data_IF_151369991699
#
_entry.id   IF_151369991699
#
_cell.length_a   1.000
_cell.length_b   1.000
_cell.length_c   1.000
_cell.angle_alpha   90.00
_cell.angle_beta   90.00
_cell.angle_gamma   90.00
#
_symmetry.space_group_name_H-M   'P 1'
#
loop_
_entity.id
_entity.type
_entity.pdbx_description
1 polymer ?
#
# COMPACT_ATOMS: atom_id res chain seq x y z
N UNK A 1 -13.50 -3.78 -34.64
CA UNK A 1 -11.93 -2.54 -34.85
C UNK A 1 -12.80 -1.42 -34.21
N UNK A 2 -12.28 -0.95 -32.85
CA UNK A 2 -12.65 -0.09 -31.85
C UNK A 2 -11.11 0.97 -32.25
N UNK A 3 -12.33 1.80 -32.71
CA UNK A 3 -11.16 3.18 -32.95
C UNK A 3 -11.57 4.21 -32.03
N UNK A 4 -10.16 3.46 -30.93
CA UNK A 4 -10.25 4.93 -30.35
C UNK A 4 -9.04 6.09 -30.67
N UNK A 5 -9.78 6.70 -31.13
CA UNK A 5 -8.91 8.03 -31.67
C UNK A 5 -7.72 8.10 -30.74
N UNK A 6 -6.29 8.29 -31.66
CA UNK A 6 -5.15 9.23 -31.44
C UNK A 6 -5.50 10.65 -31.12
N UNK A 7 -4.61 11.09 -29.90
CA UNK A 7 -4.81 12.37 -29.26
C UNK A 7 -3.11 13.05 -29.30
N UNK A 8 -3.15 14.20 -29.33
CA UNK A 8 -1.53 14.72 -29.15
C UNK A 8 -2.19 15.35 -27.95
N UNK A 9 -0.71 15.35 -27.05
CA UNK A 9 -0.11 15.73 -25.80
C UNK A 9 0.80 16.32 -26.34
N UNK A 10 0.96 17.96 -25.33
CA UNK A 10 1.47 18.77 -25.88
C UNK A 10 1.86 19.07 -24.08
N UNK A 11 3.31 19.26 -24.11
CA UNK A 11 4.23 19.35 -22.89
C UNK A 11 5.29 20.28 -22.99
N UNK A 12 4.94 21.53 -21.58
CA UNK A 12 5.90 22.31 -21.97
C UNK A 12 6.75 22.54 -20.41
N UNK A 13 7.99 22.41 -21.00
CA UNK A 13 9.28 22.83 -20.05
C UNK A 13 10.31 23.08 -20.45
N UNK A 14 10.84 23.93 -19.35
CA UNK A 14 12.25 25.09 -19.41
C UNK A 14 12.04 25.67 -20.79
N UNK A 15 11.03 26.41 -21.60
CA UNK A 15 10.38 27.27 -22.78
C UNK A 15 10.19 26.10 -23.64
N UNK A 16 10.53 24.67 -23.61
CA UNK A 16 10.40 23.92 -24.86
C UNK A 16 8.98 23.81 -24.97
N UNK A 17 8.24 23.12 -26.15
CA UNK A 17 7.31 22.55 -26.55
C UNK A 17 7.37 21.06 -26.88
N UNK A 18 7.20 19.86 -26.47
CA UNK A 18 7.22 18.99 -26.92
C UNK A 18 5.72 18.19 -27.10
N UNK A 19 5.40 17.66 -28.15
CA UNK A 19 4.29 16.52 -28.55
C UNK A 19 4.27 15.48 -28.42
N UNK A 20 3.32 14.26 -28.09
CA UNK A 20 3.26 13.34 -28.09
C UNK A 20 1.87 13.22 -28.27
N UNK A 21 2.00 11.89 -29.56
CA UNK A 21 0.75 11.62 -30.15
C UNK A 21 0.81 9.54 -29.46
N UNK A 22 -0.22 10.01 -28.62
CA UNK A 22 -0.70 8.34 -27.99
C UNK A 22 -2.17 8.10 -28.23
N UNK A 23 -2.24 6.46 -28.54
CA UNK A 23 -3.46 5.96 -28.86
C UNK A 23 -3.70 5.08 -27.64
N UNK A 24 -4.63 4.56 -27.78
CA UNK A 24 -5.17 3.02 -27.55
C UNK A 24 -5.06 1.63 -28.34
N UNK A 25 -4.54 0.63 -27.83
CA UNK A 25 -4.86 -0.53 -28.35
C UNK A 25 -5.38 -1.70 -27.46
N UNK A 26 -6.93 -1.71 -27.14
CA UNK A 26 -7.44 -2.09 -26.28
C UNK A 26 -7.12 -1.87 -24.83
N UNK A 27 -6.42 -2.19 -24.24
CA UNK A 27 -5.88 -1.56 -22.50
C UNK A 27 -5.01 -1.04 -22.41
N UNK A 28 -3.76 -1.42 -23.63
CA UNK A 28 -2.33 -0.81 -23.60
C UNK A 28 -2.57 0.37 -24.36
N UNK A 29 -1.49 1.34 -23.54
CA UNK A 29 -0.87 2.28 -24.24
C UNK A 29 -0.27 2.34 -25.01
N UNK A 30 -0.51 2.72 -26.37
CA UNK A 30 0.52 2.45 -27.61
C UNK A 30 1.09 4.31 -27.76
N UNK A 31 2.56 4.32 -28.24
CA UNK A 31 2.88 5.42 -28.48
C UNK A 31 3.65 5.23 -29.73
N UNK A 32 2.89 5.70 -31.01
CA UNK A 32 3.54 5.84 -32.76
C UNK A 32 4.88 7.13 -32.21
N UNK A 33 6.00 6.89 -32.39
CA UNK A 33 6.95 7.29 -33.03
C UNK A 33 6.70 8.53 -34.21
N UNK A 34 7.12 9.06 -34.68
CA UNK A 34 7.38 9.93 -35.93
C UNK A 34 7.77 8.87 -36.96
N UNK A 35 9.40 8.16 -36.30
CA UNK A 35 9.88 7.12 -37.65
C UNK A 35 8.67 5.56 -37.59
N UNK A 36 7.34 5.85 -37.24
CA UNK A 36 6.50 4.44 -37.44
C UNK A 36 6.68 3.54 -36.28
N UNK A 37 7.74 3.54 -35.58
CA UNK A 37 7.81 3.04 -34.05
C UNK A 37 7.03 2.56 -32.96
N UNK A 38 6.18 1.76 -32.23
CA UNK A 38 5.42 1.51 -31.42
C UNK A 38 5.63 1.13 -29.80
N UNK A 39 5.85 2.11 -29.45
CA UNK A 39 6.12 1.69 -27.73
C UNK A 39 4.70 1.06 -27.20
N UNK A 40 5.18 0.26 -26.25
CA UNK A 40 3.74 -0.64 -25.58
C UNK A 40 3.85 0.30 -24.06
N UNK A 41 3.07 0.19 -23.62
CA UNK A 41 2.64 1.20 -21.88
C UNK A 41 4.00 1.10 -21.42
N UNK A 42 4.40 -0.14 -21.23
CA UNK A 42 5.86 -0.59 -20.19
C UNK A 42 7.04 0.00 -20.59
N UNK A 43 6.82 0.22 -21.70
CA UNK A 43 7.98 0.89 -22.48
C UNK A 43 8.10 2.54 -22.92
N UNK A 44 6.63 3.08 -22.13
CA UNK A 44 6.61 4.51 -23.06
C UNK A 44 7.37 5.14 -21.71
N UNK A 45 7.40 4.91 -20.67
CA UNK A 45 8.15 5.92 -19.60
C UNK A 45 9.78 5.87 -19.96
N UNK A 46 9.83 4.75 -20.38
CA UNK A 46 11.98 4.16 -20.75
C UNK A 46 11.92 5.36 -22.18
N UNK A 47 11.27 5.30 -23.08
CA UNK A 47 11.14 5.73 -24.03
C UNK A 47 11.01 7.11 -23.80
N UNK A 48 9.78 7.43 -23.07
CA UNK A 48 9.82 9.13 -23.26
C UNK A 48 11.42 9.52 -22.02
N UNK A 49 11.51 8.61 -20.87
CA UNK A 49 12.87 9.39 -20.33
C UNK A 49 14.28 9.47 -21.06
N UNK A 50 13.71 8.54 -22.12
CA UNK A 50 15.67 8.26 -23.18
C UNK A 50 15.18 9.99 -24.11
N UNK A 51 14.29 10.08 -24.55
CA UNK A 51 13.82 11.27 -25.34
C UNK A 51 13.66 12.07 -25.34
N UNK A 52 13.11 12.55 -23.91
CA UNK A 52 12.91 14.14 -22.94
C UNK A 52 13.29 14.34 -22.14
N UNK A 53 14.30 12.71 -21.79
CA UNK A 53 15.17 13.50 -20.18
C UNK A 53 14.18 13.59 -19.31
N UNK A 54 13.03 12.88 -18.90
CA UNK A 54 11.88 12.66 -17.64
C UNK A 54 12.68 11.76 -16.61
N UNK A 55 12.21 11.66 -15.91
CA UNK A 55 12.14 10.72 -15.01
C UNK A 55 11.60 9.34 -15.06
N UNK A 56 12.25 8.24 -14.88
CA UNK A 56 11.78 6.63 -14.85
C UNK A 56 10.72 6.76 -13.76
N UNK A 57 10.02 5.83 -13.80
CA UNK A 57 8.74 5.68 -12.60
C UNK A 57 10.27 4.68 -11.86
N UNK A 58 9.94 4.63 -10.49
CA UNK A 58 11.27 4.21 -9.59
C UNK A 58 10.88 2.41 -10.14
N UNK A 59 11.39 1.42 -10.39
CA UNK A 59 10.88 0.04 -10.35
C UNK A 59 11.76 -0.58 -9.33
N UNK A 60 11.08 -1.75 -9.28
CA UNK A 60 11.60 -2.64 -8.13
C UNK A 60 13.06 -3.54 -8.60
N UNK A 61 13.11 -3.54 -9.96
CA UNK A 61 14.22 -3.70 -10.80
C UNK A 61 15.78 -2.61 -10.60
N UNK A 62 15.69 -1.63 -9.84
CA UNK A 62 16.34 -0.73 -9.32
C UNK A 62 17.12 -0.85 -8.12
N UNK A 63 18.41 -1.53 -8.47
CA UNK A 63 19.09 -1.94 -7.14
C UNK A 63 19.18 -1.02 -5.65
N UNK A 64 18.15 -1.92 -4.53
CA UNK A 64 18.04 -1.16 -3.48
C UNK A 64 19.88 -1.36 -2.98
N UNK A 65 20.08 -0.28 -1.84
CA UNK A 65 21.39 -0.65 -1.34
C UNK A 65 21.67 -1.45 -0.72
N UNK A 66 22.74 -2.73 -0.66
CA UNK A 66 23.10 -3.95 -0.10
C UNK A 66 22.59 -3.94 1.14
N UNK A 67 21.68 -4.37 1.63
CA UNK A 67 20.69 -4.61 2.85
C UNK A 67 21.53 -6.10 3.31
N UNK A 68 21.49 -6.77 4.56
CA UNK A 68 21.58 -8.14 5.06
C UNK A 68 20.53 -8.77 5.40
N UNK A 69 20.36 -9.76 4.73
CA UNK A 69 19.03 -10.49 5.20
C UNK A 69 19.05 -11.62 5.69
N UNK A 70 20.42 -11.39 6.92
CA UNK A 70 20.36 -11.88 8.22
C UNK A 70 18.82 -12.47 8.89
N UNK A 71 18.87 -13.50 8.87
CA UNK A 71 17.93 -13.50 9.91
C UNK A 71 16.37 -13.64 9.36
N UNK A 72 15.85 -13.67 8.12
CA UNK A 72 15.09 -13.47 7.22
C UNK A 72 14.60 -15.27 7.02
N UNK A 73 13.66 -15.40 7.57
CA UNK A 73 12.85 -16.98 7.07
C UNK A 73 11.86 -17.12 5.69
N UNK A 74 11.83 -17.34 5.01
CA UNK A 74 10.67 -17.47 4.15
C UNK A 74 10.09 -18.84 4.15
N UNK A 75 8.24 -18.07 4.38
CA UNK A 75 8.01 -19.50 4.94
C UNK A 75 7.12 -20.29 3.49
N UNK A 76 6.16 -18.79 2.40
CA UNK A 76 5.56 -19.62 1.49
C UNK A 76 6.45 -18.52 0.27
N UNK A 77 7.30 -19.17 -0.51
CA UNK A 77 7.61 -18.89 -1.90
C UNK A 77 7.13 -19.67 -2.81
N UNK A 78 5.77 -20.10 -2.90
CA UNK A 78 5.25 -20.15 -3.84
C UNK A 78 3.38 -20.10 -3.96
N UNK A 79 2.45 -20.50 -4.68
CA UNK A 79 1.24 -20.36 -4.52
C UNK A 79 0.67 -21.88 -4.09
N UNK A 80 0.25 -21.62 -3.08
CA UNK A 80 -0.45 -23.08 -2.29
C UNK A 80 -1.30 -23.68 -2.99
N UNK A 81 -2.51 -22.88 -3.34
CA UNK A 81 -3.88 -23.14 -3.97
C UNK A 81 -3.57 -22.87 -5.61
N UNK A 82 -4.43 -23.01 -6.43
CA UNK A 82 -4.46 -22.62 -7.79
C UNK A 82 -5.29 -21.35 -8.46
N UNK A 83 -5.90 -21.02 -7.06
CA UNK A 83 -6.95 -19.58 -7.01
C UNK A 83 -6.26 -18.71 -6.37
N UNK A 84 -5.18 -19.20 -5.71
CA UNK A 84 -4.32 -17.77 -5.01
C UNK A 84 -3.73 -17.48 -6.44
N UNK A 85 -3.67 -16.26 -7.41
CA UNK A 85 -3.00 -15.87 -7.81
C UNK A 85 -1.80 -14.32 -7.49
N UNK A 86 -1.84 -13.96 -7.00
CA UNK A 86 -0.29 -12.91 -6.49
C UNK A 86 0.32 -13.32 -5.18
N UNK A 87 -0.03 -14.49 -4.63
CA UNK A 87 0.67 -14.70 -3.35
C UNK A 87 0.32 -14.45 -1.92
N UNK A 88 0.84 -13.80 -0.91
CA UNK A 88 0.42 -13.86 0.16
C UNK A 88 0.86 -12.48 0.37
N UNK A 89 0.69 -11.39 0.05
CA UNK A 89 0.58 -10.05 -0.17
C UNK A 89 -0.09 -9.22 1.70
N UNK A 90 0.43 -8.74 2.46
CA UNK A 90 -0.61 -7.84 3.31
C UNK A 90 -0.79 -8.95 4.39
N UNK A 91 -0.02 -9.71 4.56
CA UNK A 91 -0.25 -11.26 5.89
C UNK A 91 -0.29 -11.19 6.97
N UNK A 92 -1.65 -11.12 7.26
CA UNK A 92 -2.21 -11.25 9.15
C UNK A 92 -2.05 -12.86 9.47
N UNK A 93 -1.13 -13.34 10.26
CA UNK A 93 -0.99 -13.86 11.04
C UNK A 93 -1.21 -14.29 12.53
N UNK A 94 -1.81 -14.68 12.82
CA UNK A 94 -2.45 -15.19 13.97
C UNK A 94 -2.48 -16.18 14.52
N UNK A 95 -1.85 -16.40 15.78
CA UNK A 95 -1.54 -17.96 17.11
C UNK A 95 -3.09 -18.40 16.98
N UNK A 96 -3.36 -19.76 16.80
CA UNK A 96 -4.91 -20.14 17.38
C UNK A 96 -4.16 -21.61 18.52
N UNK A 97 -5.19 -22.27 18.73
CA UNK A 97 -5.01 -23.64 19.85
C UNK A 97 -4.21 -24.49 19.10
N UNK A 98 -4.22 -24.78 17.31
CA UNK A 98 -4.01 -26.05 16.95
C UNK A 98 -2.79 -25.30 16.04
N UNK A 99 -2.42 -24.22 16.30
CA UNK A 99 -1.55 -23.46 15.29
C UNK A 99 -1.35 -22.30 15.02
N UNK A 100 -1.51 -21.67 13.95
CA UNK A 100 -1.49 -20.13 13.46
C UNK A 100 -2.59 -20.49 12.20
N UNK A 101 -2.71 -19.22 11.71
CA UNK A 101 -3.37 -18.71 10.65
C UNK A 101 -2.86 -17.67 9.55
N UNK A 102 -3.31 -17.78 8.38
CA UNK A 102 -2.69 -16.75 7.42
C UNK A 102 -3.60 -16.16 7.15
N UNK A 103 -4.36 -15.14 6.51
CA UNK A 103 -4.86 -14.19 5.65
C UNK A 103 -4.37 -13.16 4.89
N UNK A 104 -4.57 -13.17 3.66
CA UNK A 104 -3.64 -12.26 2.55
C UNK A 104 -4.52 -11.57 1.89
N UNK A 105 -3.58 -10.54 1.36
CA UNK A 105 -4.59 -9.87 0.34
C UNK A 105 -4.55 -10.49 -1.15
N UNK A 106 -5.77 -10.51 -1.76
CA UNK A 106 -6.19 -11.32 -3.11
C UNK A 106 -6.66 -10.55 -4.34
N UNK A 107 -6.61 -8.90 -3.90
CA UNK A 107 -6.77 -8.16 -4.80
C UNK A 107 -7.92 -8.12 -6.12
N UNK A 108 -8.12 -8.55 -7.28
CA UNK A 108 -9.09 -8.66 -7.72
C UNK A 108 -9.75 -10.21 -8.20
N UNK A 109 -8.96 -10.97 -7.61
CA UNK A 109 -8.79 -12.65 -7.48
C UNK A 109 -10.68 -13.13 -7.31
N UNK A 110 -11.33 -13.92 -7.74
CA UNK A 110 -12.83 -13.97 -7.96
C UNK A 110 -13.28 -14.92 -6.44
N UNK A 111 -12.09 -15.31 -5.79
CA UNK A 111 -11.75 -16.02 -4.13
C UNK A 111 -11.21 -15.18 -3.67
N UNK A 112 -11.70 -13.98 -2.19
CA UNK A 112 -11.28 -13.05 -1.94
C UNK A 112 -10.55 -13.89 -0.50
N UNK A 113 -9.49 -13.62 -0.13
CA UNK A 113 -9.03 -13.39 0.95
C UNK A 113 -8.30 -14.99 1.31
N UNK A 114 -7.41 -15.16 0.38
CA UNK A 114 -6.45 -16.76 1.06
C UNK A 114 -6.83 -16.93 3.08
N UNK A 115 -6.89 -18.12 3.16
CA UNK A 115 -6.87 -18.59 4.43
C UNK A 115 -6.36 -20.08 4.34
N UNK A 116 -4.88 -19.79 5.31
CA UNK A 116 -3.89 -21.04 5.30
C UNK A 116 -3.84 -21.04 6.57
N UNK A 117 -3.38 -22.56 6.81
CA UNK A 117 -3.39 -22.94 8.53
C UNK A 117 -1.63 -23.62 8.17
N UNK A 118 -1.42 -23.43 9.66
CA UNK A 118 0.14 -24.43 9.96
C UNK A 118 0.06 -24.45 11.23
N UNK A 119 0.70 -25.64 11.80
CA UNK A 119 0.91 -26.38 13.25
C UNK A 119 2.26 -26.00 13.33
N UNK A 120 2.98 -25.58 12.80
CA UNK A 120 4.88 -25.73 12.79
C UNK A 120 5.38 -24.63 12.38
N UNK A 121 4.70 -23.44 11.79
CA UNK A 121 5.10 -22.67 10.99
C UNK A 121 5.68 -22.61 9.66
N UNK A 122 6.07 -23.87 9.52
CA UNK A 122 7.12 -24.60 8.51
C UNK A 122 6.28 -25.17 7.25
N UNK A 123 5.41 -25.67 7.55
CA UNK A 123 4.44 -25.97 6.51
C UNK A 123 3.14 -25.87 6.65
N UNK A 124 2.55 -25.26 5.55
CA UNK A 124 1.58 -24.21 5.38
C UNK A 124 0.15 -24.69 4.37
N UNK A 125 -0.82 -24.97 4.72
CA UNK A 125 -1.90 -25.58 4.14
C UNK A 125 -3.33 -24.80 3.89
N UNK A 126 -3.30 -24.78 2.83
CA UNK A 126 -4.79 -24.00 2.12
C UNK A 126 -5.96 -24.62 2.85
N UNK A 127 -6.53 -23.76 4.14
CA UNK A 127 -7.91 -23.69 4.58
C UNK A 127 -9.16 -23.23 3.52
N UNK A 128 -8.56 -22.81 2.40
CA UNK A 128 -9.96 -22.22 1.76
C UNK A 128 -9.91 -20.48 1.49
N UNK A 129 -11.10 -19.87 1.75
CA UNK A 129 -11.03 -18.55 1.07
C UNK A 129 -11.83 -17.67 2.19
N UNK A 130 -12.29 -16.39 2.85
CA UNK A 130 -12.87 -16.11 3.33
C UNK A 130 -13.73 -15.89 3.09
N UNK A 131 -13.82 -15.47 1.67
CA UNK A 131 -15.31 -15.49 0.63
C UNK A 131 -14.98 -15.83 -0.61
N UNK A 132 -15.20 -17.29 -0.67
CA UNK A 132 -15.22 -17.50 -2.03
C UNK A 132 -16.07 -17.09 -3.00
N UNK A 133 -15.32 -17.58 -4.24
CA UNK A 133 -16.66 -16.61 -5.81
C UNK A 133 -18.13 -16.62 -4.97
N UNK A 134 -18.53 -15.70 -5.65
CA UNK A 134 -19.81 -15.62 -5.37
C UNK A 134 -20.24 -15.16 -4.24
N UNK A 135 -19.70 -15.10 -3.22
CA UNK A 135 -19.58 -15.27 -1.68
C UNK A 135 -19.24 -13.62 -1.16
N UNK A 136 -18.85 -12.93 -2.15
CA UNK A 136 -18.16 -11.60 -1.63
C UNK A 136 -19.07 -10.59 -1.18
N UNK A 137 -19.39 -9.82 -0.06
CA UNK A 137 -20.14 -8.84 0.30
C UNK A 137 -20.89 -8.05 -0.61
N UNK A 138 -21.82 -7.89 -0.25
CA UNK A 138 -23.02 -7.29 -1.36
C UNK A 138 -22.85 -5.68 -1.59
N UNK A 139 -22.18 -5.07 -0.66
CA UNK A 139 -21.81 -4.03 -0.62
C UNK A 139 -20.66 -3.51 -1.49
N UNK A 140 -19.69 -4.28 -1.93
CA UNK A 140 -18.56 -4.37 -2.63
C UNK A 140 -18.43 -4.27 -3.83
N UNK A 141 -18.10 -3.50 -4.90
CA UNK A 141 -18.03 -3.31 -6.32
C UNK A 141 -17.74 -4.98 -6.96
N UNK A 142 -18.73 -5.15 -7.72
CA UNK A 142 -18.63 -6.19 -8.79
C UNK A 142 -18.55 -6.34 -10.18
N UNK A 143 -17.35 -7.24 -10.90
CA UNK A 143 -17.02 -7.08 -11.92
C UNK A 143 -15.63 -7.30 -11.76
N UNK A 144 -14.92 -7.67 -12.91
CA UNK A 144 -13.07 -8.51 -13.02
C UNK A 144 -12.33 -6.93 -13.02
N UNK A 145 -11.42 -6.92 -12.12
CA UNK A 145 -10.56 -5.70 -12.24
C UNK A 145 -11.05 -4.25 -11.02
N UNK A 146 -11.93 -5.05 -9.86
CA UNK A 146 -12.65 -3.85 -9.09
C UNK A 146 -13.01 -4.10 -8.05
N UNK A 147 -12.60 -5.40 -7.64
CA UNK A 147 -12.70 -5.64 -6.18
C UNK A 147 -11.72 -5.11 -5.07
N UNK A 148 -10.48 -5.28 -5.40
CA UNK A 148 -9.54 -4.25 -4.51
C UNK A 148 -9.97 -4.98 -3.23
N UNK A 149 -9.79 -6.45 -3.06
CA UNK A 149 -9.81 -7.21 -1.92
C UNK A 149 -8.42 -7.25 -1.04
N UNK A 150 -8.01 -5.75 0.19
CA UNK A 150 -6.60 -5.52 0.23
C UNK A 150 -6.75 -5.69 1.78
N UNK A 151 -5.03 -6.00 2.49
CA UNK A 151 -4.98 -5.71 3.76
C UNK A 151 -5.97 -6.54 5.10
N UNK A 152 -6.60 -7.56 4.42
CA UNK A 152 -7.17 -8.29 5.60
C UNK A 152 -6.56 -8.46 7.12
N UNK A 153 -6.72 -8.27 7.65
CA UNK A 153 -6.37 -8.68 9.11
C UNK A 153 -7.48 -9.13 10.05
N UNK A 154 -6.89 -10.29 11.01
CA UNK A 154 -7.46 -11.39 11.88
C UNK A 154 -7.30 -11.52 13.44
N UNK A 155 -8.41 -10.60 14.19
CA UNK A 155 -8.32 -10.68 15.37
C UNK A 155 -9.15 -11.70 16.36
N UNK A 156 -8.55 -12.26 17.97
CA UNK A 156 -9.56 -12.29 18.47
C UNK A 156 -10.18 -11.21 19.32
N UNK A 157 -11.48 -11.46 19.24
CA UNK A 157 -12.28 -10.08 20.40
C UNK A 157 -13.23 -11.09 20.96
N UNK A 158 -13.31 -11.48 22.25
CA UNK A 158 -13.34 -11.86 23.05
C UNK A 158 -13.93 -14.23 22.83
N UNK A 159 -14.71 -14.53 22.93
CA UNK A 159 -15.02 -15.55 21.99
C UNK A 159 -15.09 -15.83 20.64
N UNK A 160 -15.44 -14.29 19.86
CA UNK A 160 -15.12 -14.33 18.13
C UNK A 160 -13.86 -14.04 17.75
N UNK A 161 -13.84 -14.55 16.39
CA UNK A 161 -12.58 -14.00 15.46
C UNK A 161 -13.48 -13.08 14.36
N UNK A 162 -12.65 -11.68 14.81
CA UNK A 162 -12.80 -10.43 14.18
C UNK A 162 -11.90 -10.52 12.43
N UNK A 163 -12.59 -10.31 11.32
CA UNK A 163 -11.41 -9.91 10.11
C UNK A 163 -12.46 -8.80 9.87
N UNK A 164 -10.98 -7.94 9.85
CA UNK A 164 -11.04 -6.67 9.09
C UNK A 164 -10.50 -6.40 7.22
N UNK A 165 -10.98 -6.07 6.47
CA UNK A 165 -10.32 -5.82 5.15
C UNK A 165 -10.91 -4.65 4.57
N UNK A 166 -9.79 -3.81 3.62
CA UNK A 166 -10.17 -3.58 2.70
C UNK A 166 -10.92 -3.75 1.87
N UNK A 167 -11.92 -3.09 0.55
CA UNK A 167 -12.74 -3.28 -0.76
C UNK A 167 -13.25 -2.43 -1.02
N UNK A 168 -13.46 -2.59 -2.27
CA UNK A 168 -13.99 -1.19 -3.22
C UNK A 168 -15.59 -0.93 -3.23
N UNK A 169 -15.78 -0.33 -2.58
CA UNK A 169 -17.53 -0.29 -2.34
C UNK A 169 -18.47 0.01 -3.76
N UNK A 170 -19.41 0.38 -4.38
CA UNK A 170 -20.22 0.19 -5.21
C UNK A 170 -20.11 1.41 -5.92
N UNK A 171 -19.66 2.42 -5.32
CA UNK A 171 -19.32 4.38 -5.80
C UNK A 171 -17.94 3.92 -6.65
N UNK A 172 -17.33 3.33 -6.29
CA UNK A 172 -15.47 2.85 -6.27
C UNK A 172 -14.82 3.43 -5.06
N UNK A 173 -15.00 3.82 -4.34
CA UNK A 173 -14.31 4.64 -3.44
C UNK A 173 -13.72 3.55 -2.19
N UNK A 174 -12.16 3.11 -2.11
CA UNK A 174 -12.39 2.69 -0.95
C UNK A 174 -12.94 2.52 0.35
N UNK A 175 -13.04 1.39 1.18
CA UNK A 175 -13.82 0.70 2.27
C UNK A 175 -13.55 0.17 3.00
N UNK A 176 -13.49 -0.12 4.37
CA UNK A 176 -12.98 -1.08 5.28
C UNK A 176 -14.55 -1.31 5.64
N UNK A 177 -14.35 -2.99 5.73
CA UNK A 177 -15.41 -4.15 5.90
C UNK A 177 -15.12 -4.99 7.07
N UNK A 178 -15.68 -5.56 7.86
CA UNK A 178 -15.81 -6.54 8.91
C UNK A 178 -16.47 -7.63 8.90
N UNK A 179 -15.85 -8.75 9.04
CA UNK A 179 -16.44 -10.16 8.89
C UNK A 179 -16.21 -10.82 10.21
N UNK A 180 -17.04 -11.73 10.72
CA UNK A 180 -16.79 -12.46 12.12
C UNK A 180 -17.57 -13.45 12.42
N UNK A 181 -16.63 -14.48 13.08
CA UNK A 181 -16.92 -15.81 13.20
C UNK A 181 -16.84 -16.34 14.20
N UNK A 182 -17.24 -17.63 14.75
CA UNK A 182 -16.94 -18.30 15.82
C UNK A 182 -15.88 -19.23 15.83
N UNK A 183 -15.66 -19.48 14.96
CA UNK A 183 -14.51 -20.43 14.49
C UNK A 183 -13.35 -20.06 13.77
N UNK A 184 -11.81 -19.98 13.76
CA UNK A 184 -10.89 -19.26 13.18
C UNK A 184 -10.57 -19.41 12.12
N UNK A 185 -11.49 -20.42 11.19
CA UNK A 185 -11.43 -20.80 9.97
C UNK A 185 -12.99 -20.64 9.40
N UNK A 186 -13.63 -20.17 9.70
CA UNK A 186 -14.82 -19.22 9.42
C UNK A 186 -16.27 -20.49 9.58
N UNK A 187 -17.38 -20.11 8.86
CA UNK A 187 -17.39 -19.35 7.87
C UNK A 187 -17.41 -17.43 8.42
N UNK A 188 -17.26 -16.95 7.85
CA UNK A 188 -17.06 -15.30 8.51
C UNK A 188 -18.07 -14.67 7.30
N UNK A 189 -19.16 -14.35 8.62
CA UNK A 189 -20.11 -13.34 8.45
C UNK A 189 -19.70 -11.81 8.22
N UNK A 190 -20.33 -11.28 7.02
CA UNK A 190 -19.74 -9.82 7.08
C UNK A 190 -21.05 -9.34 7.48
N UNK A 191 -20.94 -7.89 7.59
CA UNK A 191 -21.90 -6.59 8.61
C UNK A 191 -22.89 -6.42 7.44
N UNK A 192 -22.85 -6.95 5.76
CA UNK A 192 -23.70 -6.47 5.18
C UNK A 192 -23.38 -5.05 4.68
N UNK A 193 -22.59 -4.32 5.48
CA UNK A 193 -22.15 -2.74 4.94
C UNK A 193 -20.51 -2.71 5.26
N UNK A 194 -20.17 -1.16 4.83
CA UNK A 194 -18.75 -1.08 5.49
C UNK A 194 -18.58 -0.41 6.90
N UNK A 195 -18.17 -0.66 7.37
CA UNK A 195 -18.06 -0.34 8.51
C UNK A 195 -17.46 0.93 8.78
N UNK A 196 -16.61 1.35 7.44
CA UNK A 196 -15.78 2.89 7.36
C UNK A 196 -15.80 2.94 6.03
N UNK A 197 -16.13 4.29 5.24
CA UNK A 197 -16.11 4.96 3.82
C UNK A 197 -15.10 5.89 4.03
N UNK A 198 -14.91 6.57 3.03
CA UNK A 198 -14.43 7.92 2.47
C UNK A 198 -12.65 7.94 2.25
N UNK A 199 -12.20 6.67 1.47
CA UNK A 199 -10.90 6.59 1.13
C UNK A 199 -10.54 6.06 2.35
N UNK A 200 -10.76 4.42 2.85
CA UNK A 200 -9.80 4.31 3.63
C UNK A 200 -9.40 2.69 3.57
N UNK A 201 -8.02 2.71 3.91
CA UNK A 201 -7.42 1.21 4.28
C UNK A 201 -7.10 0.74 5.24
N UNK A 202 -6.33 -0.56 5.36
CA UNK A 202 -5.15 -1.13 6.11
C UNK A 202 -6.03 -1.46 7.62
N UNK A 203 -7.17 -1.91 7.69
CA UNK A 203 -7.72 -1.76 8.97
C UNK A 203 -7.09 -2.98 9.93
N UNK A 204 -6.60 -2.81 11.01
CA UNK A 204 -6.07 -3.09 12.01
C UNK A 204 -6.77 -3.55 13.70
N UNK A 205 -7.22 -4.65 14.11
CA UNK A 205 -8.13 -4.57 15.37
C UNK A 205 -6.87 -4.62 16.39
N UNK A 206 -6.97 -3.47 17.51
CA UNK A 206 -6.55 -4.51 18.51
C UNK A 206 -7.13 -4.08 19.80
N UNK A 207 -7.06 -5.16 20.48
CA UNK A 207 -7.94 -5.29 21.99
C UNK A 207 -6.99 -5.00 23.30
N UNK A 208 -7.29 -3.38 24.09
CA UNK A 208 -6.97 -3.02 24.76
C UNK A 208 -7.11 -4.17 26.23
N UNK A 209 -6.06 -3.75 27.44
CA UNK A 209 -6.17 -4.43 28.45
C UNK A 209 -7.42 -4.12 29.35
N UNK A 210 -8.20 -3.33 28.73
CA UNK A 210 -9.39 -3.61 29.24
C UNK A 210 -10.67 -4.53 28.77
N UNK A 211 -10.16 -5.04 27.30
CA UNK A 211 -10.59 -6.28 26.64
C UNK A 211 -11.52 -4.91 25.57
N UNK A 212 -11.44 -3.57 25.57
CA UNK A 212 -12.28 -2.85 24.06
C UNK A 212 -11.60 -2.94 23.03
N UNK A 213 -12.12 -3.18 21.98
CA UNK A 213 -11.77 -3.66 20.56
C UNK A 213 -11.47 -1.61 19.93
N UNK A 214 -10.28 -1.61 19.40
CA UNK A 214 -9.88 -0.69 18.34
C UNK A 214 -9.39 -1.13 17.34
N UNK A 215 -10.02 0.13 16.23
CA UNK A 215 -9.73 0.02 15.27
C UNK A 215 -8.53 1.48 15.15
N UNK A 216 -6.90 0.35 14.19
CA UNK A 216 -6.12 1.26 13.58
C UNK A 216 -6.50 1.49 12.03
N UNK A 217 -6.49 2.63 11.11
CA UNK A 217 -6.71 2.22 9.89
C UNK A 217 -5.66 3.71 9.42
N UNK A 218 -5.93 3.58 7.97
CA UNK A 218 -4.95 4.82 6.83
C UNK A 218 -6.50 4.95 6.45
N UNK A 219 -6.18 6.54 6.31
CA UNK A 219 -6.80 7.58 4.97
C UNK A 219 -5.25 7.49 3.81
N UNK A 220 -6.30 6.86 2.87
CA UNK A 220 -6.03 6.39 1.19
C UNK A 220 -5.58 7.56 0.51
N UNK A 221 -4.94 8.35 1.18
CA UNK A 221 -4.48 9.67 0.24
C UNK A 221 -3.35 10.09 -0.94
N UNK A 222 -2.74 8.94 -1.09
CA UNK A 222 -1.91 8.23 -2.21
C UNK A 222 -1.46 8.91 -3.53
N UNK A 223 -3.51 9.05 -3.88
CA UNK A 223 -3.80 9.37 -5.60
C UNK A 223 -3.98 10.41 -5.14
N UNK A 224 -4.67 11.10 -4.04
CA UNK A 224 -5.48 12.35 -4.15
C UNK A 224 -4.52 13.60 -4.45
N UNK A 225 -3.79 13.37 -3.80
CA UNK A 225 -2.28 14.48 -4.39
C UNK A 225 -1.33 14.87 -5.60
N UNK A 226 -0.95 13.94 -6.56
CA UNK A 226 -0.06 13.55 -7.56
C UNK A 226 -1.40 14.14 -8.72
N UNK A 227 -2.23 13.66 -9.16
CA UNK A 227 -3.39 14.42 -10.19
C UNK A 227 -3.82 15.47 -10.02
N UNK A 228 -4.30 16.30 -8.82
CA UNK A 228 -4.81 17.47 -8.28
C UNK A 228 -3.16 18.83 -8.68
N UNK A 229 -2.07 17.78 -8.14
CA UNK A 229 -0.59 18.66 -8.65
C UNK A 229 -0.90 18.84 -10.36
N UNK A 230 -0.86 17.56 -11.06
CA UNK A 230 -0.40 17.77 -12.36
C UNK A 230 -1.53 18.35 -12.60
N UNK A 231 -2.60 18.86 -12.48
CA UNK A 231 -3.89 19.78 -13.04
C UNK A 231 -3.75 20.91 -12.41
N UNK A 232 -2.93 21.52 -11.42
CA UNK A 232 -2.62 22.75 -11.12
C UNK A 232 -1.19 23.10 -11.90
N UNK A 233 -0.44 22.34 -12.22
CA UNK A 233 0.75 22.58 -13.26
C UNK A 233 0.19 22.74 -14.47
N UNK A 234 -0.86 22.11 -14.94
CA UNK A 234 -1.36 22.25 -16.36
C UNK A 234 -2.10 23.65 -16.53
N UNK A 235 -2.39 24.46 -15.48
CA UNK A 235 -3.24 25.06 -14.95
C UNK A 235 -2.40 26.26 -15.11
N UNK A 236 -1.35 26.51 -14.51
CA UNK A 236 -0.14 26.94 -13.74
C UNK A 236 1.23 26.66 -14.70
N UNK A 237 1.57 26.65 -15.45
CA UNK A 237 2.63 25.94 -16.06
C UNK A 237 4.34 26.46 -15.11
N UNK A 238 4.17 27.94 -14.86
CA UNK A 238 5.25 28.78 -14.23
C UNK A 238 5.35 28.10 -12.92
N UNK A 239 4.99 27.52 -12.30
CA UNK A 239 5.30 26.89 -10.50
C UNK A 239 5.84 25.55 -10.87
N UNK A 240 5.86 25.19 -12.50
CA UNK A 240 6.86 23.82 -12.65
C UNK A 240 8.49 23.96 -12.43
N UNK A 241 9.10 25.39 -12.81
CA UNK A 241 10.21 25.89 -12.63
C UNK A 241 10.11 26.05 -11.37
N UNK A 242 9.49 26.68 -10.46
CA UNK A 242 9.43 27.16 -9.17
C UNK A 242 10.02 25.96 -8.23
N UNK A 243 8.99 24.67 -8.49
CA UNK A 243 8.74 23.72 -7.64
C UNK A 243 9.39 22.40 -8.19
N UNK A 244 10.26 22.06 -9.14
CA UNK A 244 11.21 21.44 -8.95
C UNK A 244 12.38 21.85 -10.14
N UNK A 245 13.78 21.63 -9.32
CA UNK A 245 15.24 22.31 -9.58
C UNK A 245 15.92 21.56 -10.60
N UNK A 246 15.46 20.36 -10.87
CA UNK A 246 16.29 19.60 -11.74
C UNK A 246 15.38 19.83 -13.57
N UNK A 247 15.99 19.87 -14.54
CA UNK A 247 16.04 19.70 -15.58
C UNK A 247 14.82 18.41 -16.08
N UNK A 248 15.55 17.57 -15.49
CA UNK A 248 14.37 15.75 -15.43
C UNK A 248 13.27 16.20 -14.90
N UNK A 249 13.26 16.19 -13.42
CA UNK A 249 11.93 16.76 -12.91
C UNK A 249 11.12 17.79 -13.16
N UNK A 250 11.40 18.91 -13.87
CA UNK A 250 10.89 20.23 -14.81
C UNK A 250 9.66 19.03 -16.23
N UNK A 251 10.60 18.51 -16.67
CA UNK A 251 10.25 17.90 -17.99
C UNK A 251 9.31 16.60 -17.30
N UNK A 252 9.58 15.82 -16.30
CA UNK A 252 8.61 14.94 -15.71
C UNK A 252 7.15 16.08 -15.21
N UNK A 253 6.93 16.47 -14.67
CA UNK A 253 5.98 17.44 -13.84
C UNK A 253 5.35 17.87 -15.39
N UNK A 254 6.14 18.72 -16.42
CA UNK A 254 5.10 19.17 -17.51
C UNK A 254 4.38 17.91 -18.57
N UNK A 255 5.37 16.57 -18.17
CA UNK A 255 4.78 15.52 -19.25
C UNK A 255 3.33 14.92 -18.19
N UNK A 256 3.51 14.96 -16.84
CA UNK A 256 2.34 14.36 -15.85
C UNK A 256 1.37 15.39 -16.29
N UNK A 257 1.68 16.59 -15.97
CA UNK A 257 0.74 17.90 -16.37
C UNK A 257 0.04 17.94 -17.60
N UNK A 258 0.67 17.28 -18.84
CA UNK A 258 -0.28 17.02 -19.88
C UNK A 258 -0.71 15.90 -19.95
N UNK A 259 -0.80 14.87 -19.31
CA UNK A 259 -0.96 13.80 -19.52
C UNK A 259 -2.36 13.08 -18.59
N UNK A 260 -2.52 14.62 -17.74
CA UNK A 260 -3.58 14.65 -16.12
C UNK A 260 -5.10 14.33 -16.71
N UNK A 261 -5.36 15.49 -17.91
CA UNK A 261 -7.05 14.85 -18.03
C UNK A 261 -7.23 13.66 -18.77
N UNK A 262 -6.25 13.14 -19.49
CA UNK A 262 -6.29 11.19 -19.96
C UNK A 262 -6.34 10.51 -19.25
N UNK A 263 -5.11 10.34 -18.29
CA UNK A 263 -5.21 9.97 -16.93
C UNK A 263 -6.33 9.36 -15.87
N UNK A 264 -7.17 11.15 -16.08
CA UNK A 264 -8.57 10.95 -15.22
C UNK A 264 -9.37 10.16 -15.70
N UNK A 265 -9.68 9.65 -17.27
CA UNK A 265 -10.45 8.81 -17.76
C UNK A 265 -9.89 7.55 -17.83
N UNK A 266 -8.59 6.64 -16.66
CA UNK A 266 -8.33 5.46 -16.63
C UNK A 266 -8.95 5.32 -15.35
N UNK A 267 -8.89 3.90 -15.12
CA UNK A 267 -9.25 2.91 -13.76
C UNK A 267 -7.84 3.55 -12.72
N UNK A 268 -8.54 3.18 -11.15
CA UNK A 268 -7.86 3.67 -10.22
C UNK A 268 -6.47 3.53 -10.39
N UNK A 269 -6.13 2.31 -10.61
CA UNK A 269 -4.85 2.04 -9.98
C UNK A 269 -3.89 2.04 -11.38
N UNK A 270 -4.86 2.10 -12.69
CA UNK A 270 -3.40 2.89 -13.77
C UNK A 270 -3.46 4.56 -13.33
N UNK A 271 -4.28 5.31 -13.49
CA UNK A 271 -4.12 6.60 -13.44
C UNK A 271 -2.91 6.92 -12.01
N UNK A 272 -2.74 6.05 -10.91
CA UNK A 272 -1.62 6.13 -10.24
C UNK A 272 -0.64 6.10 -10.92
N UNK A 273 -0.34 4.76 -11.55
CA UNK A 273 1.00 4.51 -11.98
C UNK A 273 1.16 5.39 -13.11
N UNK A 274 0.38 6.02 -13.85
CA UNK A 274 0.34 6.89 -14.96
C UNK A 274 1.16 8.77 -14.12
N UNK A 275 0.97 8.71 -12.81
CA UNK A 275 1.26 9.95 -12.05
C UNK A 275 2.50 9.51 -10.63
N UNK A 276 3.22 8.04 -11.35
CA UNK A 276 4.20 7.70 -10.37
C UNK A 276 5.53 8.47 -10.76
N UNK A 277 5.68 9.09 -12.22
CA UNK A 277 6.99 9.68 -12.25
C UNK A 277 6.74 11.37 -11.84
N UNK A 278 5.85 11.69 -11.48
CA UNK A 278 5.23 13.43 -10.92
C UNK A 278 5.66 12.64 -9.03
N UNK A 279 5.36 11.87 -8.65
CA UNK A 279 5.26 11.48 -7.17
C UNK A 279 7.14 11.44 -6.69
N UNK A 280 8.12 10.51 -7.96
CA UNK A 280 9.36 10.77 -7.92
C UNK A 280 9.82 11.89 -7.80
N UNK A 281 9.69 12.63 -9.12
CA UNK A 281 9.88 14.14 -9.00
C UNK A 281 10.01 14.95 -8.04
N UNK A 282 8.60 14.87 -7.17
CA UNK A 282 7.93 15.56 -5.78
C UNK A 282 8.87 15.42 -4.95
N UNK A 283 9.25 13.84 -4.40
CA UNK A 283 9.96 13.40 -3.70
C UNK A 283 11.41 13.85 -3.84
N UNK A 284 12.24 13.78 -4.77
CA UNK A 284 13.54 14.57 -5.10
C UNK A 284 13.64 15.97 -4.60
N UNK A 285 12.49 16.59 -4.61
CA UNK A 285 12.00 18.38 -4.26
C UNK A 285 10.81 18.47 -2.82
N UNK A 286 11.51 17.34 -2.41
CA UNK A 286 9.85 16.92 -1.57
C UNK A 286 9.76 18.71 0.02
N UNK A 287 10.34 18.74 0.53
CA UNK A 287 10.27 20.04 1.45
C UNK A 287 9.63 21.23 0.66
N UNK A 288 10.99 21.45 -0.55
CA UNK A 288 10.89 22.37 -1.40
C UNK A 288 9.45 22.68 -2.00
N UNK A 289 9.15 21.59 -2.48
CA UNK A 289 7.48 21.38 -3.04
C UNK A 289 6.43 21.56 -2.11
N UNK A 290 6.57 21.41 -0.89
CA UNK A 290 5.39 21.44 0.21
C UNK A 290 5.51 22.75 0.77
N UNK A 291 6.93 23.68 0.75
CA UNK A 291 7.19 24.67 1.26
C UNK A 291 6.69 25.65 0.31
N UNK A 292 6.61 25.38 -1.22
CA UNK A 292 5.91 26.61 -2.35
C UNK A 292 4.57 26.15 -2.16
N UNK A 293 4.03 25.11 -1.98
CA UNK A 293 2.65 24.61 -2.64
C UNK A 293 1.77 25.15 -1.53
N UNK A 294 2.47 25.64 -0.05
CA UNK A 294 1.70 26.37 0.97
C UNK A 294 1.48 27.93 0.59
N UNK A 295 2.18 28.08 -0.24
CA UNK A 295 2.44 29.83 -1.06
C UNK A 295 1.56 29.97 -1.83
N UNK A 296 0.75 28.80 -2.37
CA UNK A 296 0.09 29.26 -3.50
C UNK A 296 -1.67 28.63 -3.70
N UNK A 297 -1.79 29.64 -4.07
CA UNK A 297 -3.30 29.58 -3.76
C UNK A 297 -4.10 28.37 -4.86
N UNK A 298 -5.21 27.65 -3.88
CA UNK A 298 -6.01 26.46 -4.44
C UNK A 298 -4.91 25.50 -4.49
N UNK A 299 -4.08 25.36 -3.78
CA UNK A 299 -2.89 23.98 -3.38
C UNK A 299 -3.02 23.32 -2.06
N UNK A 300 -4.06 24.12 -1.08
CA UNK A 300 -4.28 23.27 0.11
C UNK A 300 -4.71 22.49 0.29
N UNK A 301 -5.42 21.74 -0.70
CA UNK A 301 -5.67 20.06 -0.57
C UNK A 301 -5.05 19.25 -1.15
N UNK A 302 -4.21 19.63 -1.61
CA UNK A 302 -3.10 19.05 -2.43
C UNK A 302 -1.75 19.17 -1.41
N UNK A 303 -1.45 19.97 -0.72
CA UNK A 303 -0.28 19.83 0.53
C UNK A 303 -1.45 19.27 1.66
N UNK A 304 -2.64 19.39 2.01
CA UNK A 304 -3.26 18.31 2.85
C UNK A 304 -3.24 16.56 2.50
N UNK A 305 -3.43 16.05 1.32
CA UNK A 305 -3.11 15.01 0.96
C UNK A 305 -1.70 14.59 0.70
N UNK A 306 -0.84 15.48 0.97
CA UNK A 306 0.76 14.78 0.73
C UNK A 306 1.41 14.56 1.88
N UNK A 307 -0.07 14.39 2.97
CA UNK A 307 0.06 14.00 4.47
C UNK A 307 -0.49 12.50 4.89
N UNK A 308 -0.17 11.35 5.02
CA UNK A 308 -0.75 10.28 4.77
C UNK A 308 -0.64 10.09 6.72
N UNK A 309 -1.90 10.17 7.51
CA UNK A 309 -2.08 9.92 8.51
C UNK A 309 -2.79 8.05 8.99
N UNK A 310 -1.99 7.46 9.69
CA UNK A 310 -2.63 6.11 10.86
C UNK A 310 -3.27 6.53 11.70
N UNK A 311 -4.33 6.36 11.50
CA UNK A 311 -5.36 6.51 13.02
C UNK A 311 -6.07 5.54 13.71
N UNK A 312 -6.33 5.57 15.36
CA UNK A 312 -7.00 5.15 15.66
C UNK A 312 -8.13 5.12 16.26
N UNK A 313 -9.07 4.60 16.21
CA UNK A 313 -10.53 4.92 17.01
C UNK A 313 -11.41 3.86 17.64
N UNK A 314 -11.78 3.85 18.65
CA UNK A 314 -12.54 2.66 19.37
C UNK A 314 -13.65 2.02 18.49
N UNK A 315 -13.73 0.76 18.43
CA UNK A 315 -14.91 0.19 17.79
C UNK A 315 -15.92 -0.01 18.86
N UNK A 316 -17.24 -0.10 18.93
CA UNK A 316 -18.53 -0.47 19.79
C UNK A 316 -17.95 -2.16 20.10
N UNK A 317 -18.44 -2.33 21.24
CA UNK A 317 -18.31 -3.67 21.69
C UNK A 317 -19.15 -5.11 20.97
N UNK A 318 -19.62 -4.61 20.19
CA UNK A 318 -20.33 -5.49 18.84
C UNK A 318 -19.78 -5.62 17.50
N UNK A 319 -18.63 -4.67 17.72
CA UNK A 319 -17.88 -4.33 16.34
C UNK A 319 -18.67 -3.51 15.12
N UNK A 320 -19.95 -3.07 15.43
CA UNK A 320 -20.89 -2.61 14.72
C UNK A 320 -20.77 -1.39 14.14
N UNK A 321 -19.94 -0.58 15.17
CA UNK A 321 -19.54 1.05 14.30
C UNK A 321 -18.14 0.99 15.33
N UNK A 322 -17.82 2.76 14.72
CA UNK A 322 -16.92 3.36 15.47
C UNK A 322 -17.22 3.93 16.20
N UNK A 323 -16.38 4.53 17.21
CA UNK A 323 -17.13 5.22 18.56
C UNK A 323 -15.88 6.24 18.29
N UNK A 324 -16.83 7.99 18.99
CA UNK A 324 -16.03 9.13 19.10
C UNK A 324 -15.09 9.21 17.64
N UNK A 325 -14.29 10.70 17.86
CA UNK A 325 -13.63 10.76 16.98
C UNK A 325 -12.25 10.31 16.69
N UNK A 326 -11.48 10.08 15.26
CA UNK A 326 -10.08 9.12 15.10
C UNK A 326 -9.17 10.03 15.99
N UNK A 327 -8.12 9.24 16.56
CA UNK A 327 -7.02 9.94 17.38
C UNK A 327 -5.77 9.52 16.24
N UNK A 328 -5.21 10.70 15.75
CA UNK A 328 -3.81 10.72 14.43
C UNK A 328 -2.68 9.65 15.55
N UNK A 329 -2.39 8.92 15.37
CA UNK A 329 -1.41 8.25 15.59
C UNK A 329 0.17 8.65 15.18
N UNK A 330 0.23 8.39 14.38
CA UNK A 330 1.80 8.95 13.07
C UNK A 330 1.25 9.73 12.33
N UNK A 331 2.62 10.20 11.42
CA UNK A 331 2.00 10.70 9.76
C UNK A 331 3.67 10.40 9.31
N UNK A 332 3.62 10.41 7.96
CA UNK A 332 4.80 10.57 7.02
C UNK A 332 5.43 11.65 7.14
N UNK A 333 6.85 11.67 7.84
CA UNK A 333 7.50 13.05 8.40
C UNK A 333 9.17 12.13 8.31
N UNK A 334 9.47 11.21 8.35
CA UNK A 334 10.81 10.64 7.93
C UNK A 334 11.43 10.82 6.22
N UNK A 335 12.67 10.43 6.10
CA UNK A 335 12.90 10.62 4.91
C UNK A 335 12.26 9.33 3.78
N UNK A 336 12.83 8.17 4.95
CA UNK A 336 12.93 6.59 3.95
C UNK A 336 11.23 6.57 3.44
N UNK A 337 10.49 6.95 4.41
CA UNK A 337 8.81 7.47 4.40
C UNK A 337 8.25 7.80 2.93
N UNK A 338 9.49 8.34 2.25
CA UNK A 338 8.16 9.11 1.10
C UNK A 338 7.39 9.26 1.55
N UNK A 339 5.94 9.67 0.48
CA UNK A 339 4.86 10.24 0.36
C UNK A 339 3.04 9.40 1.18
N UNK A 340 4.09 8.66 1.90
CA UNK A 340 3.13 7.28 2.71
C UNK A 340 3.76 6.51 3.44
N UNK A 341 2.77 6.54 4.41
CA UNK A 341 3.07 5.15 5.98
C UNK A 341 1.78 4.77 5.35
N UNK A 342 1.41 3.44 5.53
CA UNK A 342 0.49 2.63 6.00
C UNK A 342 0.84 1.28 6.70
N UNK A 343 -0.32 0.24 6.86
CA UNK A 343 -0.13 -1.01 7.22
C UNK A 343 -0.25 -0.79 8.86
N UNK A 344 -0.95 -0.46 9.00
CA UNK A 344 -0.26 0.11 11.32
C UNK A 344 -1.31 -1.48 11.06
N UNK A 345 0.02 -1.93 12.26
CA UNK A 345 -0.29 -3.18 13.72
C UNK A 345 0.47 -2.74 14.68
N UNK A 346 -0.64 -2.69 15.61
CA UNK A 346 -0.39 -2.27 17.39
C UNK A 346 0.19 -3.96 17.61
N UNK A 347 1.10 -3.82 18.40
CA UNK A 347 2.05 -5.11 19.34
C UNK A 347 1.56 -4.71 20.66
N UNK A 348 1.64 -5.27 21.75
CA UNK A 348 1.79 -4.93 23.20
C UNK A 348 2.96 -5.66 23.63
N UNK A 349 3.95 -4.88 24.27
CA UNK A 349 4.80 -5.75 24.63
C UNK A 349 5.87 -4.85 25.62
N UNK A 350 6.68 -5.62 26.57
CA UNK A 350 6.93 -4.79 28.27
C UNK A 350 6.82 -3.30 28.03
N UNK A 351 5.26 -4.09 28.63
CA UNK A 351 4.38 -2.47 29.33
C UNK A 351 4.20 -1.75 28.21
N UNK A 352 4.34 -1.16 26.60
CA UNK A 352 4.27 -0.36 25.89
C UNK A 352 3.51 -1.09 24.57
N UNK A 353 3.41 0.21 23.69
CA UNK A 353 2.43 -0.14 22.65
C UNK A 353 3.44 0.25 21.55
N UNK A 354 3.57 -0.55 20.48
CA UNK A 354 4.65 -0.73 19.51
C UNK A 354 3.96 -0.81 18.49
N UNK A 355 3.39 0.33 17.71
CA UNK A 355 3.20 0.08 16.25
C UNK A 355 4.28 0.48 14.85
N UNK A 356 3.84 -1.14 14.14
CA UNK A 356 4.58 -1.34 12.84
C UNK A 356 3.51 -0.71 11.71
N UNK A 357 4.13 0.16 10.93
CA UNK A 357 3.79 0.26 9.93
C UNK A 357 5.10 0.43 8.37
N UNK A 358 4.31 0.29 7.01
CA UNK A 358 5.03 0.44 6.38
C UNK A 358 5.33 2.06 5.75
N UNK A 359 6.75 1.89 4.88
CA UNK A 359 6.79 3.44 4.36
C UNK A 359 6.92 3.54 2.72
N UNK A 360 6.88 4.10 2.43
CA UNK A 360 7.14 4.64 0.97
C UNK A 360 5.76 3.68 0.01
N UNK A 361 6.39 3.80 -1.08
CA UNK A 361 5.40 2.44 -2.09
C UNK A 361 6.09 1.15 -2.50
N UNK A 362 4.45 0.38 -1.72
CA UNK A 362 5.11 -1.14 -2.38
C UNK A 362 5.58 -1.68 -3.55
N UNK A 363 5.61 -0.77 -4.57
CA UNK A 363 5.80 -1.13 -5.86
C UNK A 363 7.45 -0.70 -5.92
N UNK A 364 8.02 0.26 -5.22
CA UNK A 364 9.56 1.05 -4.53
C UNK A 364 10.52 -0.52 -4.37
N UNK A 365 11.83 -0.49 -4.67
CA UNK A 365 12.82 -0.77 -3.39
C UNK A 365 12.67 -0.23 -2.27
N UNK A 366 12.24 1.29 -2.25
CA UNK A 366 12.47 1.74 -1.22
C UNK A 366 11.11 1.39 0.12
N UNK A 367 10.42 0.92 -0.13
CA UNK A 367 9.63 -0.08 0.92
C UNK A 367 10.02 -0.56 1.64
N UNK A 368 9.41 -0.23 2.96
CA UNK A 368 10.27 -0.70 4.23
C UNK A 368 9.31 -1.00 5.67
N UNK A 369 9.52 -1.24 6.64
CA UNK A 369 9.12 -1.59 7.84
C UNK A 369 9.44 -0.64 8.82
N UNK A 370 8.46 0.32 9.08
CA UNK A 370 8.96 1.23 10.75
C UNK A 370 8.37 0.54 11.54
N UNK A 371 8.79 0.99 12.76
CA UNK A 371 8.28 1.16 13.91
C UNK A 371 8.31 2.27 15.09
N UNK A 372 7.19 2.50 15.79
CA UNK A 372 7.50 3.55 16.66
C UNK A 372 6.61 3.08 18.02
N UNK A 373 6.80 3.60 19.20
CA UNK A 373 6.52 3.11 20.42
C UNK A 373 5.86 4.20 21.30
N UNK A 374 4.72 4.23 22.35
CA UNK A 374 4.31 4.72 23.00
C UNK A 374 3.99 4.10 24.19
N UNK A 375 3.67 5.00 25.40
CA UNK A 375 3.44 4.09 26.70
C UNK A 375 1.55 3.74 27.03
N UNK A 376 0.85 4.78 25.92
CA UNK A 376 -0.26 4.65 25.44
C UNK A 376 -0.69 4.23 24.23
N UNK A 377 -1.91 3.49 23.86
CA UNK A 377 -2.45 3.27 22.71
C UNK A 377 -3.04 4.30 21.77
N UNK A 378 -2.89 5.30 22.22
CA UNK A 378 -3.22 6.88 21.91
C UNK A 378 -2.08 7.47 21.21
N UNK A 379 -0.80 6.87 21.80
CA UNK A 379 0.27 8.06 21.91
C UNK A 379 0.65 8.95 23.19
N UNK A 380 1.49 9.62 22.75
CA UNK A 380 1.77 9.90 21.20
C UNK A 380 2.99 8.89 21.09
N UNK A 381 2.99 8.51 19.83
CA UNK A 381 3.77 7.80 19.22
C UNK A 381 5.39 8.00 19.20
N UNK A 382 6.49 7.56 19.17
CA UNK A 382 7.64 8.04 19.05
C UNK A 382 9.14 6.93 18.40
N UNK A 383 8.64 7.31 16.98
CA UNK A 383 9.37 6.66 15.68
C UNK A 383 11.23 6.21 16.20
N UNK A 384 11.74 4.86 15.84
CA UNK A 384 12.69 5.01 15.53
C UNK A 384 13.49 5.27 14.64
N UNK A 385 13.05 5.83 14.08
CA UNK A 385 13.96 6.44 12.53
C UNK A 385 14.59 5.85 11.49
N UNK A 386 14.86 5.44 11.57
CA UNK A 386 15.20 4.35 10.21
C UNK A 386 14.54 2.95 10.07
N UNK A 387 14.06 2.61 8.89
CA UNK A 387 13.36 1.10 8.45
C UNK A 387 13.66 -0.02 9.58
N UNK A 388 13.39 -0.96 10.48
CA UNK A 388 13.26 -2.12 10.95
C UNK A 388 13.87 -2.74 9.72
N UNK A 389 12.58 -3.17 8.91
CA UNK A 389 12.98 -3.91 7.78
C UNK A 389 13.27 -3.06 6.18
N UNK A 390 14.04 -3.05 5.20
CA UNK A 390 14.50 -2.51 3.81
C UNK A 390 14.87 -3.52 2.93
N UNK A 391 14.27 -3.18 1.74
CA UNK A 391 14.85 -4.23 0.79
C UNK A 391 16.13 -4.79 0.96
N UNK A 392 16.52 -5.97 0.48
CA UNK A 392 18.02 -6.40 0.38
C UNK A 392 18.17 -7.38 -1.24
N UNK A 393 19.80 -7.70 -1.20
CA UNK A 393 19.78 -8.21 -2.48
C UNK A 393 19.33 -9.49 -2.92
N UNK A 394 18.18 -10.13 -2.01
CA UNK A 394 17.41 -11.31 -1.86
C UNK A 394 16.01 -11.33 -2.03
N UNK A 395 15.75 -10.49 -1.39
CA UNK A 395 14.45 -9.87 -1.37
C UNK A 395 13.84 -8.35 -1.14
N UNK A 396 12.92 -7.97 -2.10
CA UNK A 396 12.71 -6.13 -2.10
C UNK A 396 11.29 -6.05 -1.77
N UNK A 397 11.09 -4.84 -1.50
CA UNK A 397 9.99 -4.06 -1.19
C UNK A 397 9.02 -5.00 0.24
N UNK A 398 9.92 -5.28 1.30
CA UNK A 398 9.54 -5.50 2.89
C UNK A 398 8.41 -4.73 3.29
N UNK A 399 7.17 -5.38 3.72
CA UNK A 399 6.10 -4.42 4.19
C UNK A 399 4.89 -5.16 4.77
N UNK A 400 3.56 -4.29 5.18
CA UNK A 400 2.44 -4.70 5.86
C UNK A 400 2.53 -5.52 6.63
N UNK A 401 3.39 -5.15 8.05
CA UNK A 401 3.67 -6.90 8.72
C UNK A 401 2.70 -6.78 9.90
N UNK A 402 2.66 -8.02 10.48
CA UNK A 402 2.18 -8.32 11.48
C UNK A 402 2.84 -8.83 12.60
N UNK A 403 2.73 -9.19 13.81
CA UNK A 403 3.42 -9.80 14.96
C UNK A 403 2.20 -11.23 15.68
N UNK A 404 2.85 -11.73 15.79
CA UNK A 404 2.36 -13.36 16.57
C UNK A 404 3.82 -13.81 17.31
N UNK A 405 3.62 -15.11 17.89
CA UNK A 405 4.44 -15.51 18.60
C UNK A 405 4.82 -16.83 17.84
N UNK A 406 6.26 -17.22 17.25
CA UNK A 406 7.11 -18.41 16.98
C UNK A 406 6.80 -19.42 17.92
N UNK A 407 7.24 -20.66 17.20
CA UNK A 407 7.27 -21.92 18.06
C UNK A 407 7.69 -22.29 19.38
N UNK A 408 8.79 -20.77 19.72
CA UNK A 408 9.32 -20.65 20.94
C UNK A 408 8.61 -20.14 21.82
N UNK A 409 7.65 -19.51 21.38
CA UNK A 409 6.49 -18.60 22.39
C UNK A 409 7.04 -17.02 22.33
N UNK A 410 7.95 -17.13 21.20
CA UNK A 410 8.76 -15.01 21.46
C UNK A 410 8.31 -14.64 20.27
N UNK A 411 8.29 -13.42 20.44
CA UNK A 411 7.30 -12.49 19.08
C UNK A 411 8.29 -12.85 17.65
N UNK A 412 7.34 -12.93 16.52
CA UNK A 412 7.64 -12.95 14.88
C UNK A 412 7.15 -11.89 14.88
N UNK A 413 7.72 -11.37 13.16
CA UNK A 413 7.10 -10.54 12.81
C UNK A 413 6.91 -11.35 11.22
N UNK A 414 5.94 -11.16 10.79
CA UNK A 414 5.75 -11.95 9.20
C UNK A 414 5.39 -10.42 8.64
N UNK A 415 5.93 -10.67 7.47
CA UNK A 415 5.61 -9.85 6.05
C UNK A 415 5.89 -10.08 5.16
N UNK A 416 5.10 -9.42 3.96
CA UNK A 416 5.69 -10.19 2.63
C UNK A 416 6.91 -9.18 1.97
N UNK A 417 7.16 -9.88 0.50
CA UNK A 417 8.64 -9.46 0.15
C UNK A 417 8.46 -9.66 -1.79
N UNK A 418 8.78 -9.06 -2.28
CA UNK A 418 9.42 -9.71 -3.94
C UNK A 418 10.63 -10.49 -3.77
N UNK A 419 10.23 -11.18 -4.72
CA UNK A 419 11.49 -12.03 -5.37
C UNK A 419 12.41 -10.82 -6.15
N UNK A 420 13.61 -10.93 -5.79
CA UNK A 420 14.76 -9.91 -7.53
C UNK A 420 13.84 -10.36 -8.49
N UNK A 421 13.87 -9.25 -9.21
CA UNK A 421 13.69 -8.91 -11.04
C UNK A 421 11.64 -9.14 -10.58
N UNK A 422 11.39 -9.07 -9.94
CA UNK A 422 9.49 -9.25 -9.99
C UNK A 422 9.34 -8.42 -8.99
N UNK A 423 7.63 -7.84 -9.23
CA UNK A 423 7.44 -6.92 -8.35
C UNK A 423 6.07 -5.67 -8.96
N UNK A 424 5.14 -5.08 -8.27
CA UNK A 424 3.97 -5.27 -9.12
C UNK A 424 3.16 -5.71 -8.47
N UNK A 425 2.02 -4.84 -8.74
CA UNK A 425 0.19 -4.94 -8.28
C UNK A 425 -0.26 -6.10 -8.21
N UNK A 426 0.18 -7.31 -9.30
CA UNK A 426 -0.05 -8.41 -9.30
C UNK A 426 0.64 -9.51 -9.50
N UNK A 427 1.79 -9.03 -9.06
CA UNK A 427 2.93 -9.89 -9.00
C UNK A 427 3.55 -10.55 -7.37
N UNK A 428 3.72 -11.59 -7.83
CA UNK A 428 4.17 -12.97 -6.14
C UNK A 428 4.34 -12.13 -5.11
N UNK A 429 4.00 -12.00 -4.14
CA UNK A 429 4.62 -11.86 -2.64
C UNK A 429 4.66 -13.15 -2.20
N UNK A 430 6.10 -13.32 -1.15
CA UNK A 430 5.90 -14.80 -0.87
C UNK A 430 5.83 -14.08 1.11
N UNK A 431 5.27 -15.08 1.64
CA UNK A 431 5.47 -14.77 3.11
C UNK A 431 7.24 -14.91 3.95
N UNK A 432 7.24 -13.79 4.55
CA UNK A 432 8.64 -13.85 5.58
C UNK A 432 8.71 -13.81 6.72
N UNK A 433 9.48 -14.31 7.67
CA UNK A 433 9.27 -14.21 9.36
C UNK A 433 10.75 -13.73 9.53
N UNK A 434 10.96 -12.60 10.64
CA UNK A 434 12.05 -12.59 11.59
C UNK A 434 11.41 -12.74 13.00
N UNK A 435 12.59 -12.90 13.99
CA UNK A 435 12.28 -12.89 15.34
C UNK A 435 12.22 -11.65 15.73
N UNK A 436 11.75 -11.24 16.81
CA UNK A 436 11.72 -10.43 17.33
C UNK A 436 12.27 -9.59 18.79
N UNK A 437 13.12 -9.08 19.43
CA UNK A 437 13.48 -8.77 20.34
C UNK A 437 13.07 -7.08 21.07
N UNK A 438 11.93 -7.21 21.93
CA UNK A 438 11.59 -6.01 22.88
C UNK A 438 12.60 -5.41 23.96
N UNK A 439 13.20 -4.56 24.06
CA UNK A 439 13.37 -3.71 25.68
C UNK A 439 12.39 -2.65 25.49
N UNK A 440 12.50 -1.90 26.64
CA UNK A 440 11.58 -0.41 27.08
C UNK A 440 11.92 0.69 25.40
N UNK A 441 12.45 0.44 25.03
CA UNK A 441 13.41 1.59 24.61
C UNK A 441 13.32 1.36 22.60
N UNK A 442 13.43 -0.06 22.50
CA UNK A 442 13.39 -0.44 20.84
C UNK A 442 13.19 -1.52 20.35
N UNK A 443 12.74 -2.06 19.74
CA UNK A 443 12.25 -3.43 19.11
C UNK A 443 13.92 -3.71 17.85
N UNK A 444 14.77 -4.81 17.78
CA UNK A 444 15.53 -5.04 17.46
C UNK A 444 14.88 -6.42 16.61
N UNK A 445 15.69 -7.09 15.76
CA UNK A 445 15.61 -8.52 14.59
C UNK A 445 16.31 -9.32 15.25
N UNK A 446 16.23 -10.18 15.69
CA UNK A 446 16.51 -11.78 16.18
C UNK A 446 16.83 -12.79 14.68
N UNK A 447 17.25 -13.33 15.14
CA UNK A 447 17.59 -14.53 14.38
C UNK A 447 16.67 -16.24 14.81
N UNK A 448 16.13 -16.37 14.09
CA UNK A 448 15.11 -17.48 14.11
C UNK A 448 15.66 -18.81 14.75
#
# INVERSE_FOLDING_TARGET
MDRTPAFAIEAVADGEASEFTVRFEGETLVHRLPGGETIHYERFFDAVAERFGTRRPRQLDEPAAPADSRGWAPLITTNLHPKILSGYGDPAVMKVDDGWLLVATSNDAPDAFPLLRSSDLTVWESAGFVFPQGQTPKWTAAGVGVGDFWAPEIARVGAEYWLTYTARAADRTLAIGLARASDPLGPFEDLGRPLLTGSVIDAHIHVDDEGAPWLLWKRDTNSHWPRPLAGLLRERPELIERLFSSKADRRTAALCAALQPWANTRRPMERFFLMQPLIGAALANWDAVRAELRKTDGAEEIVENMVTPLLAQRLAADGASVIGEPVQLLANDLAWEGHLIEGPFLARAEGRYWLFYAGNDFTSPMYGIGVAVADRLTGPYVKQGEPLLRSTGQWLAPGHASVSVGLDGRPQLFFHAFHPDTGGYNEFRALLTVGLDFTPERVAIRDL
#
